data_IF_719135789309
#
_entry.id   IF_719135789309
#
_cell.length_a   1.000
_cell.length_b   1.000
_cell.length_c   1.000
_cell.angle_alpha   90.00
_cell.angle_beta   90.00
_cell.angle_gamma   90.00
#
_symmetry.space_group_name_H-M   'P 1'
#
loop_
_entity.id
_entity.type
_entity.pdbx_description
1 polymer ?
#
# COMPACT_ATOMS: atom_id res chain seq x y z
N UNK A 1 19.04 11.14 31.03
CA UNK A 1 17.59 11.12 30.44
C UNK A 1 18.01 10.44 29.34
N UNK A 2 17.14 9.21 29.70
CA UNK A 2 16.97 8.29 28.44
C UNK A 2 15.97 8.50 26.96
N UNK A 3 16.75 9.06 26.25
CA UNK A 3 15.37 9.23 24.86
C UNK A 3 14.95 7.94 24.69
N UNK A 4 13.48 7.33 25.30
CA UNK A 4 12.82 6.31 25.20
C UNK A 4 12.60 6.05 23.32
N UNK A 5 13.12 5.97 22.67
CA UNK A 5 12.68 5.50 21.14
C UNK A 5 11.24 5.25 20.63
N UNK A 6 10.27 6.09 20.73
CA UNK A 6 8.91 5.87 20.47
C UNK A 6 8.34 5.18 18.83
N UNK A 7 9.91 4.44 18.30
CA UNK A 7 9.76 4.23 16.92
C UNK A 7 9.32 2.85 16.69
N UNK A 8 8.91 2.01 17.67
CA UNK A 8 8.82 0.49 17.25
C UNK A 8 7.69 0.21 17.17
N UNK A 9 7.24 -0.58 16.15
CA UNK A 9 5.95 -0.68 15.16
C UNK A 9 5.65 -1.56 16.78
N UNK A 10 4.68 -1.31 17.90
CA UNK A 10 3.87 -2.50 18.59
C UNK A 10 3.33 -3.23 17.90
N UNK A 11 3.86 -4.34 16.96
CA UNK A 11 3.20 -5.25 16.81
C UNK A 11 2.36 -6.10 17.87
N UNK A 12 0.99 -5.93 17.61
CA UNK A 12 0.09 -6.18 18.48
C UNK A 12 -0.12 -7.80 18.29
N UNK A 13 0.28 -8.85 17.58
CA UNK A 13 -0.44 -9.79 18.39
C UNK A 13 0.60 -11.13 17.12
N UNK A 14 0.82 -11.77 17.78
CA UNK A 14 1.85 -13.13 17.64
C UNK A 14 0.89 -13.66 16.21
N UNK A 15 1.84 -14.41 15.79
CA UNK A 15 0.88 -15.63 14.75
C UNK A 15 0.67 -16.31 15.64
N UNK A 16 -0.87 -16.94 15.85
CA UNK A 16 -1.28 -17.94 16.56
C UNK A 16 -2.22 -18.69 15.12
N UNK A 17 -1.49 -20.21 15.37
CA UNK A 17 -2.69 -21.23 14.77
C UNK A 17 -4.09 -21.75 15.41
N UNK A 18 -4.85 -21.28 14.45
CA UNK A 18 -6.18 -21.89 14.92
C UNK A 18 -6.66 -23.36 14.75
N UNK A 19 -8.06 -23.86 15.74
CA UNK A 19 -7.85 -25.42 15.76
C UNK A 19 -8.19 -25.70 14.07
N UNK A 20 -8.82 -25.08 12.86
CA UNK A 20 -8.44 -25.10 11.59
C UNK A 20 -7.33 -25.01 10.86
N UNK A 21 -5.91 -25.13 11.54
CA UNK A 21 -4.36 -25.16 10.55
C UNK A 21 -4.50 -23.51 9.92
N UNK A 22 -5.05 -22.82 10.18
CA UNK A 22 -5.14 -21.41 10.31
C UNK A 22 -4.24 -20.61 10.98
N UNK A 23 -3.68 -19.73 9.84
CA UNK A 23 -2.72 -19.03 11.19
C UNK A 23 -3.48 -17.58 10.93
N UNK A 24 -3.41 -16.74 11.98
CA UNK A 24 -4.16 -15.44 12.00
C UNK A 24 -2.88 -14.63 12.78
N UNK A 25 -3.25 -13.45 12.11
CA UNK A 25 -2.75 -12.46 12.78
C UNK A 25 -2.88 -10.64 12.97
N UNK A 26 -2.46 -9.58 13.47
CA UNK A 26 -2.87 -8.54 13.09
C UNK A 26 -1.55 -7.65 13.13
N UNK A 27 -1.10 -6.65 12.63
CA UNK A 27 -0.16 -6.03 12.15
C UNK A 27 -0.18 -4.34 11.77
N UNK A 28 0.13 -3.40 12.61
CA UNK A 28 -0.43 -2.05 12.62
C UNK A 28 0.56 -1.56 11.86
N UNK A 29 0.77 -1.05 10.87
CA UNK A 29 2.00 -0.31 9.65
C UNK A 29 2.50 0.78 10.74
N UNK A 30 3.87 0.86 10.63
CA UNK A 30 4.81 1.68 11.10
C UNK A 30 4.32 2.91 10.18
N UNK A 31 4.71 3.92 10.44
CA UNK A 31 4.46 5.62 10.48
C UNK A 31 5.24 5.53 8.83
N UNK A 32 6.26 5.20 8.87
CA UNK A 32 7.15 4.97 7.72
C UNK A 32 7.12 4.10 6.72
N UNK A 33 6.32 2.52 7.05
CA UNK A 33 5.53 1.73 6.35
C UNK A 33 4.52 2.42 5.59
N UNK A 34 3.84 3.34 6.31
CA UNK A 34 2.68 4.10 5.40
C UNK A 34 3.19 5.03 4.45
N UNK A 35 3.92 5.95 4.65
CA UNK A 35 4.25 6.95 3.99
C UNK A 35 5.27 6.40 2.77
N UNK A 36 5.45 5.54 2.77
CA UNK A 36 5.80 4.61 1.41
C UNK A 36 4.62 4.14 0.46
N UNK A 37 4.04 3.70 1.02
CA UNK A 37 2.66 3.59 0.36
C UNK A 37 2.64 4.93 -0.57
N UNK A 38 1.93 5.95 0.27
CA UNK A 38 1.56 6.86 0.42
C UNK A 38 2.83 7.96 -0.66
N UNK A 39 3.68 7.94 -0.51
CA UNK A 39 4.81 8.17 -1.75
C UNK A 39 4.59 7.75 -3.02
N UNK A 40 4.18 6.84 -2.96
CA UNK A 40 3.62 6.14 -4.60
C UNK A 40 2.04 6.60 -5.23
N UNK A 41 1.48 6.91 -4.06
CA UNK A 41 0.31 7.29 -4.96
C UNK A 41 0.40 8.91 -4.91
N UNK A 42 1.07 9.74 -4.69
CA UNK A 42 1.42 10.83 -4.95
C UNK A 42 1.63 11.34 -5.83
N UNK A 43 3.45 10.14 -6.51
CA UNK A 43 3.57 10.11 -7.84
C UNK A 43 2.22 10.02 -9.01
N UNK A 44 1.80 8.73 -8.41
CA UNK A 44 0.79 8.29 -9.51
C UNK A 44 -0.21 9.98 -9.83
N UNK A 45 -0.64 10.06 -8.61
CA UNK A 45 -1.97 11.86 -8.27
C UNK A 45 -0.90 12.92 -9.27
N UNK A 46 0.59 13.27 -9.32
CA UNK A 46 1.38 14.02 -9.71
C UNK A 46 1.25 13.89 -11.22
N UNK A 47 1.59 12.50 -11.86
CA UNK A 47 1.33 11.88 -13.20
C UNK A 47 -0.12 12.76 -13.95
N UNK A 48 -1.24 12.31 -13.51
CA UNK A 48 -2.53 12.22 -13.71
C UNK A 48 -2.73 13.59 -13.64
N UNK A 49 -2.47 15.10 -12.82
CA UNK A 49 -2.89 16.08 -12.75
C UNK A 49 -1.99 16.54 -13.90
N UNK A 50 -0.81 16.76 -14.06
CA UNK A 50 0.27 16.71 -15.24
C UNK A 50 -0.47 16.76 -16.68
N UNK A 51 -1.32 15.76 -16.63
CA UNK A 51 -1.85 15.26 -17.88
C UNK A 51 -3.27 15.98 -17.84
N UNK A 52 -3.50 16.04 -17.14
CA UNK A 52 -5.23 16.74 -16.78
C UNK A 52 -4.84 18.27 -17.30
N UNK A 53 -3.75 18.73 -16.89
CA UNK A 53 -3.90 20.19 -16.92
C UNK A 53 -2.73 20.75 -18.55
N UNK A 54 -1.83 19.82 -18.92
CA UNK A 54 -1.68 19.67 -20.18
C UNK A 54 -2.92 19.52 -21.37
N UNK A 55 -3.96 18.42 -21.21
CA UNK A 55 -5.22 18.57 -21.67
C UNK A 55 -5.79 19.86 -21.62
N UNK A 56 -5.86 20.38 -20.55
CA UNK A 56 -6.77 21.85 -20.48
C UNK A 56 -5.81 23.13 -21.11
N UNK A 57 -4.92 23.20 -20.88
CA UNK A 57 -4.33 24.22 -21.79
C UNK A 57 -4.07 24.05 -23.56
N UNK A 58 -4.28 22.48 -23.49
CA UNK A 58 -3.87 22.47 -25.26
C UNK A 58 -5.32 23.14 -25.50
N UNK A 59 -6.60 22.81 -24.87
CA UNK A 59 -8.21 23.19 -25.20
C UNK A 59 -8.29 24.82 -24.88
N UNK A 60 -7.63 25.43 -24.17
CA UNK A 60 -7.07 26.58 -24.01
C UNK A 60 -6.79 27.44 -25.09
N UNK A 61 -5.18 27.17 -25.51
CA UNK A 61 -4.51 27.54 -26.52
C UNK A 61 -5.25 27.14 -28.11
N UNK A 62 -6.03 26.09 -28.04
CA UNK A 62 -6.15 25.70 -29.21
C UNK A 62 -7.89 25.26 -29.40
N UNK A 63 -8.89 25.82 -28.55
CA UNK A 63 -10.53 26.00 -28.16
C UNK A 63 -11.18 26.98 -28.93
N UNK A 64 -10.23 27.90 -29.27
CA UNK A 64 -10.98 29.52 -29.52
C UNK A 64 -11.57 30.49 -28.98
N UNK A 65 -12.08 31.57 -28.93
CA UNK A 65 -12.76 32.19 -28.45
C UNK A 65 -14.25 32.34 -27.82
N UNK A 66 -13.51 32.35 -25.80
CA UNK A 66 -14.80 32.04 -25.14
C UNK A 66 -14.22 31.05 -23.99
N UNK A 67 -12.90 30.58 -23.87
CA UNK A 67 -12.17 30.17 -22.72
C UNK A 67 -11.63 30.70 -21.70
N UNK A 68 -12.33 30.68 -21.02
CA UNK A 68 -11.88 31.48 -19.32
C UNK A 68 -10.56 32.28 -19.28
N UNK A 69 -10.33 32.91 -18.77
CA UNK A 69 -9.25 33.78 -18.27
C UNK A 69 -7.34 33.59 -18.27
N UNK A 70 -6.48 34.11 -18.80
CA UNK A 70 -5.49 32.61 -18.03
C UNK A 70 -5.39 32.90 -16.89
N UNK A 71 -5.80 33.94 -15.95
CA UNK A 71 -5.81 33.94 -14.36
C UNK A 71 -6.98 32.95 -14.10
N UNK A 72 -8.18 32.63 -14.61
CA UNK A 72 -8.85 31.52 -14.32
C UNK A 72 -8.34 30.08 -14.67
N UNK A 73 -7.73 29.63 -15.68
CA UNK A 73 -7.20 28.67 -16.25
C UNK A 73 -6.09 28.51 -15.12
N UNK A 74 -4.86 29.48 -14.61
CA UNK A 74 -4.22 29.13 -13.00
C UNK A 74 -5.13 28.87 -12.02
N UNK A 75 -5.96 28.86 -11.95
CA UNK A 75 -6.60 28.73 -10.62
C UNK A 75 -7.26 27.15 -10.89
N UNK A 76 -7.89 26.88 -11.97
CA UNK A 76 -7.88 25.17 -12.01
C UNK A 76 -7.06 24.47 -12.08
N UNK A 77 -6.06 24.89 -12.78
CA UNK A 77 -4.57 24.26 -12.28
C UNK A 77 -4.38 23.76 -11.35
N UNK A 78 -4.46 25.14 -10.30
CA UNK A 78 -3.99 24.76 -9.00
C UNK A 78 -5.08 24.08 -8.38
N UNK A 79 -6.26 24.16 -8.40
CA UNK A 79 -6.93 23.20 -7.73
C UNK A 79 -6.85 21.83 -7.92
N UNK A 80 -7.14 21.68 -9.30
CA UNK A 80 -6.56 20.49 -9.98
C UNK A 80 -5.50 19.64 -9.17
N UNK A 81 -4.47 20.45 -8.73
CA UNK A 81 -2.47 19.83 -8.01
C UNK A 81 -3.51 19.72 -6.31
N UNK A 82 -4.20 20.50 -6.34
CA UNK A 82 -4.46 20.96 -4.56
C UNK A 82 -5.39 19.35 -4.45
N UNK A 83 -6.14 19.68 -5.15
CA UNK A 83 -6.99 17.68 -5.17
C UNK A 83 -6.51 17.17 -5.29
N UNK A 84 -5.77 16.91 -6.05
CA UNK A 84 -4.83 15.40 -6.41
C UNK A 84 -3.90 15.28 -5.59
N UNK A 85 -3.08 15.94 -5.61
CA UNK A 85 -1.98 16.06 -4.85
C UNK A 85 -1.83 16.14 -2.96
N UNK A 86 -2.99 17.18 -2.85
CA UNK A 86 -3.40 17.72 -1.56
C UNK A 86 -4.06 16.64 -0.38
N UNK A 87 -5.03 16.21 -1.16
CA UNK A 87 -6.39 14.76 -0.57
C UNK A 87 -5.82 13.85 -0.43
N UNK A 88 -4.74 13.20 -0.87
CA UNK A 88 -3.91 12.07 -0.64
C UNK A 88 -2.93 11.78 0.45
N UNK A 89 -2.53 13.34 0.61
CA UNK A 89 -1.37 13.91 1.59
C UNK A 89 -2.18 13.99 3.03
N UNK A 90 -3.12 14.66 2.68
CA UNK A 90 -4.08 14.56 3.94
C UNK A 90 -4.71 13.37 5.07
N UNK A 91 -5.41 12.57 3.17
CA UNK A 91 -6.26 11.15 4.01
C UNK A 91 -4.54 10.51 4.80
N UNK A 92 -3.57 10.67 3.91
CA UNK A 92 -2.50 9.70 4.20
C UNK A 92 -2.23 10.33 5.87
N UNK A 93 -2.15 11.45 6.11
CA UNK A 93 -1.57 12.12 7.60
C UNK A 93 -2.48 11.89 8.64
N UNK A 94 -3.70 12.14 8.22
CA UNK A 94 -5.07 11.27 8.99
C UNK A 94 -4.92 9.51 9.45
N UNK A 95 -4.77 8.90 8.29
CA UNK A 95 -4.78 8.08 8.17
C UNK A 95 -3.36 6.53 8.83
N UNK A 96 -2.46 7.89 9.27
CA UNK A 96 -1.01 7.25 9.24
C UNK A 96 -0.92 6.73 11.04
N UNK A 97 -1.87 6.54 11.92
CA UNK A 97 -2.43 5.95 12.89
C UNK A 97 -2.68 4.96 13.35
N UNK A 98 -3.49 4.42 12.36
CA UNK A 98 -4.68 3.25 12.50
C UNK A 98 -4.42 2.09 11.04
N UNK A 99 -3.99 2.10 10.70
CA UNK A 99 -4.26 1.56 9.93
C UNK A 99 -3.20 -0.45 10.02
N UNK A 100 -4.03 -0.50 10.63
CA UNK A 100 -4.19 -2.29 11.02
C UNK A 100 -4.90 -3.22 9.94
N UNK A 101 -3.74 -3.75 9.73
CA UNK A 101 -4.03 -5.04 8.48
C UNK A 101 -4.34 -6.34 9.43
N UNK A 102 -5.49 -7.09 9.23
CA UNK A 102 -5.63 -8.71 9.47
C UNK A 102 -5.35 -9.63 8.67
N UNK A 103 -4.67 -11.10 9.13
CA UNK A 103 -4.09 -11.09 8.18
C UNK A 103 -4.72 -12.91 8.42
N UNK A 104 -4.76 -13.62 7.39
CA UNK A 104 -5.50 -15.43 7.71
C UNK A 104 -4.54 -15.96 6.52
N UNK A 105 -4.11 -17.13 6.90
CA UNK A 105 -2.81 -18.11 6.21
C UNK A 105 -3.27 -19.43 6.41
N UNK A 106 -3.50 -19.81 5.45
CA UNK A 106 -4.15 -21.19 5.33
C UNK A 106 -2.93 -21.76 4.18
N UNK A 107 -3.32 -22.53 4.33
CA UNK A 107 -2.31 -24.29 3.10
C UNK A 107 -1.89 -23.42 1.34
N UNK A 108 -3.12 -22.87 1.44
CA UNK A 108 -3.34 -22.51 0.10
C UNK A 108 -3.47 -21.40 -0.44
N UNK A 109 -3.80 -19.89 0.37
CA UNK A 109 -3.85 -18.75 0.44
C UNK A 109 -3.41 -17.69 1.75
N UNK A 110 -3.54 -16.49 1.53
CA UNK A 110 -3.12 -15.79 2.42
C UNK A 110 -4.27 -14.52 1.81
N UNK A 111 -5.49 -14.52 3.27
CA UNK A 111 -6.29 -13.25 3.16
C UNK A 111 -5.71 -12.23 3.79
N UNK A 112 -6.17 -11.27 3.20
CA UNK A 112 -5.88 -10.08 4.50
C UNK A 112 -7.13 -8.84 4.13
N UNK A 113 -7.11 -8.41 5.05
CA UNK A 113 -7.70 -7.42 5.75
C UNK A 113 -7.57 -5.79 6.06
N UNK A 114 -8.18 -5.20 5.46
CA UNK A 114 -7.78 -3.78 6.08
C UNK A 114 -9.24 -3.42 7.14
N UNK A 115 -8.48 -2.68 7.95
CA UNK A 115 -9.38 -2.62 9.36
C UNK A 115 -10.26 -1.31 8.77
N UNK A 116 -9.58 -0.34 7.77
CA UNK A 116 -10.09 0.77 7.56
C UNK A 116 -10.78 1.00 6.20
N UNK A 117 -10.72 0.27 5.09
CA UNK A 117 -10.58 0.99 3.94
C UNK A 117 -11.43 -0.43 3.00
N UNK A 118 -11.95 -1.11 4.01
CA UNK A 118 -12.90 -2.11 3.14
C UNK A 118 -12.31 -3.37 2.07
N UNK A 119 -11.57 -3.15 2.18
CA UNK A 119 -11.03 -4.35 0.96
C UNK A 119 -10.29 -5.54 1.51
N UNK A 120 -10.86 -6.68 0.97
CA UNK A 120 -10.55 -8.16 1.49
C UNK A 120 -9.33 -8.21 0.27
N UNK A 121 -8.35 -9.08 0.25
CA UNK A 121 -7.93 -9.64 -0.62
C UNK A 121 -7.31 -10.68 -0.28
N UNK A 122 -7.50 -11.54 -1.45
CA UNK A 122 -7.04 -13.28 -1.12
C UNK A 122 -5.63 -13.36 -2.59
N UNK A 123 -4.97 -13.99 -1.94
CA UNK A 123 -3.29 -14.28 -2.92
C UNK A 123 -3.33 -15.78 -2.50
N UNK A 124 -3.65 -16.48 -4.05
CA UNK A 124 -3.55 -18.04 -3.67
C UNK A 124 -2.15 -18.27 -4.37
N UNK A 125 -1.43 -18.97 -3.28
CA UNK A 125 -0.13 -19.34 -3.58
C UNK A 125 0.10 -20.40 -4.99
N UNK A 126 -0.64 -20.88 -5.44
CA UNK A 126 -0.75 -21.36 -7.22
C UNK A 126 -0.96 -20.52 -8.57
N UNK A 127 -1.23 -19.39 -7.70
CA UNK A 127 -1.18 -17.98 -8.80
C UNK A 127 -0.22 -17.26 -8.87
N UNK A 128 0.79 -17.16 -7.66
CA UNK A 128 1.81 -15.97 -7.51
C UNK A 128 2.77 -16.75 -8.25
N UNK A 129 3.11 -15.47 -9.63
CA UNK A 129 4.36 -15.74 -10.37
C UNK A 129 5.62 -15.76 -9.60
N UNK A 130 5.65 -14.78 -8.48
CA UNK A 130 7.01 -14.03 -8.21
C UNK A 130 7.06 -13.66 -6.72
N UNK A 131 7.90 -13.41 -5.84
CA UNK A 131 7.83 -13.12 -4.77
C UNK A 131 9.23 -12.87 -4.19
N UNK A 132 9.37 -11.86 -3.44
CA UNK A 132 10.15 -10.98 -2.64
C UNK A 132 10.27 -11.14 -0.84
N UNK A 133 11.16 -10.66 -0.53
CA UNK A 133 11.26 -10.94 0.51
C UNK A 133 11.76 -9.30 1.32
N UNK A 134 11.41 -8.76 2.92
CA UNK A 134 11.98 -7.89 3.33
C UNK A 134 12.05 -8.10 4.27
N UNK A 135 12.71 -7.20 5.37
CA UNK A 135 13.15 -7.41 6.97
C UNK A 135 11.57 -8.18 7.62
N UNK A 136 10.81 -7.51 7.42
CA UNK A 136 9.26 -7.94 8.31
C UNK A 136 7.99 -8.10 6.52
N UNK A 137 8.57 -8.06 6.06
CA UNK A 137 7.76 -8.23 4.86
C UNK A 137 8.07 -9.51 3.84
N UNK A 138 6.64 -9.81 2.98
CA UNK A 138 6.58 -10.34 1.81
C UNK A 138 5.35 -9.67 0.71
N UNK A 139 6.38 -9.97 -0.40
CA UNK A 139 5.94 -9.50 -1.34
C UNK A 139 5.92 -9.82 -2.76
N UNK A 140 4.41 -10.91 -2.95
CA UNK A 140 3.78 -11.34 -3.61
C UNK A 140 3.47 -10.86 -4.53
N UNK A 141 3.42 -11.49 -5.63
CA UNK A 141 2.48 -10.73 -7.42
C UNK A 141 2.29 -12.06 -8.24
N UNK A 142 0.38 -11.15 -8.09
CA UNK A 142 -0.27 -12.38 -8.72
C UNK A 142 -0.65 -11.17 -10.40
N UNK A 143 -0.53 -12.28 -11.40
CA UNK A 143 -0.48 -11.09 -12.55
C UNK A 143 0.06 -10.23 -12.40
N UNK A 144 -0.60 -8.55 -12.70
CA UNK A 144 -0.34 -7.40 -12.64
C UNK A 144 -0.08 -6.89 -11.39
N UNK A 145 -1.03 -7.44 -9.76
CA UNK A 145 -1.19 -6.77 -9.26
C UNK A 145 0.38 -7.70 -7.99
N UNK A 146 0.38 -6.35 -7.14
CA UNK A 146 1.54 -6.80 -6.48
C UNK A 146 1.33 -6.59 -4.64
N UNK A 147 1.40 -7.63 -3.96
CA UNK A 147 0.50 -7.16 -2.57
C UNK A 147 1.94 -7.59 -1.61
N UNK A 148 2.34 -6.48 -0.65
CA UNK A 148 2.97 -6.10 0.31
C UNK A 148 1.85 -7.36 2.02
N UNK A 149 2.87 -8.11 2.23
CA UNK A 149 1.95 -8.67 3.56
C UNK A 149 2.66 -8.32 4.56
N UNK A 150 2.21 -8.06 6.01
CA UNK A 150 3.88 -7.82 6.91
C UNK A 150 3.25 -8.66 7.83
N UNK A 151 4.14 -9.14 8.64
CA UNK A 151 4.79 -10.27 9.44
C UNK A 151 4.97 -9.32 11.11
N UNK A 152 4.96 -9.97 12.15
CA UNK A 152 5.30 -9.56 13.64
C UNK A 152 7.03 -10.09 13.27
N UNK A 153 8.10 -8.74 13.94
CA UNK A 153 9.29 -9.36 13.46
C UNK A 153 9.41 -10.67 14.00
N UNK A 154 9.28 -11.29 14.93
CA UNK A 154 9.12 -12.24 15.72
C UNK A 154 9.00 -13.49 15.27
N UNK A 155 7.47 -13.32 14.37
CA UNK A 155 7.20 -14.68 13.57
C UNK A 155 7.34 -14.44 12.06
N UNK A 156 8.30 -13.86 11.83
CA UNK A 156 8.87 -13.10 10.29
C UNK A 156 9.23 -14.15 9.65
N UNK A 157 10.37 -14.83 9.85
CA UNK A 157 11.14 -16.25 9.82
C UNK A 157 10.37 -16.91 9.12
N UNK A 158 9.09 -17.57 10.42
CA UNK A 158 8.44 -18.33 10.49
C UNK A 158 7.09 -18.12 8.89
N UNK A 159 7.02 -16.41 9.14
CA UNK A 159 5.50 -16.95 7.94
C UNK A 159 6.63 -16.60 6.03
N UNK A 160 7.42 -16.50 5.95
CA UNK A 160 8.08 -16.38 5.35
C UNK A 160 8.65 -17.99 5.06
N UNK A 161 9.06 -18.59 5.39
CA UNK A 161 9.49 -20.32 5.39
C UNK A 161 8.07 -20.74 5.04
N UNK A 162 7.03 -20.69 5.15
CA UNK A 162 5.66 -20.95 5.05
C UNK A 162 5.28 -20.56 3.99
N UNK A 163 5.21 -19.61 3.63
CA UNK A 163 5.13 -19.32 2.30
C UNK A 163 5.90 -19.16 1.21
N UNK A 164 7.20 -19.63 1.03
CA UNK A 164 8.48 -20.40 0.71
C UNK A 164 8.18 -21.10 0.51
N UNK A 165 7.58 -22.59 0.91
CA UNK A 165 7.06 -23.74 1.27
C UNK A 165 6.42 -24.22 0.13
N UNK A 166 5.01 -22.76 -0.18
CA UNK A 166 3.99 -23.24 -0.69
C UNK A 166 4.14 -22.88 -2.07
N UNK A 167 4.74 -21.45 -1.95
CA UNK A 167 5.07 -20.90 -3.70
C UNK A 167 5.96 -21.21 -4.38
N UNK A 168 6.65 -22.56 -4.13
CA UNK A 168 8.33 -23.18 -4.49
C UNK A 168 9.38 -22.12 -4.15
N UNK A 169 10.44 -22.10 -4.42
CA UNK A 169 11.27 -21.55 -4.11
C UNK A 169 12.21 -21.31 -5.30
N UNK A 170 11.87 -21.22 -6.61
CA UNK A 170 11.93 -20.96 -7.73
C UNK A 170 11.13 -19.58 -7.95
N UNK A 171 10.52 -19.27 -7.34
CA UNK A 171 9.45 -18.05 -7.43
C UNK A 171 10.12 -17.11 -6.74
N UNK A 172 10.91 -17.02 -5.77
CA UNK A 172 11.61 -16.10 -4.51
C UNK A 172 13.07 -15.77 -5.31
N UNK A 173 12.91 -14.55 -5.71
CA UNK A 173 14.36 -13.48 -5.59
C UNK A 173 14.80 -13.60 -4.90
N UNK A 174 16.43 -14.12 -4.84
CA UNK A 174 17.35 -13.80 -3.38
C UNK A 174 17.92 -12.11 -3.41
#
# INVERSE_FOLDING_TARGET
>A
MTMTNKNTPESTDRVVQGPDRVYRWKYTLSREQALVHYKFMNIIGAIVATVVSAIMIFFFVFGGEGLTSPGTLLLFILLIYGMILGMPALIGYFALGSDTRSYEMDDNCIRHKHATRGGDAVVFFDKVKWASEKENAIILKEGITTYTMYAPLEDAAFVKEYVRVRIGCEKYER
#
